data_IF_344235422736
#
_entry.id   IF_344235422736
#
_cell.length_a   1.000
_cell.length_b   1.000
_cell.length_c   1.000
_cell.angle_alpha   90.00
_cell.angle_beta   90.00
_cell.angle_gamma   90.00
#
_symmetry.space_group_name_H-M   'P 1'
#
loop_
_entity.id
_entity.type
_entity.pdbx_description
1 polymer ?
#
# COMPACT_ATOMS: atom_id res chain seq x y z
N UNK A 1 0.75 11.73 -8.08
CA UNK A 1 0.61 11.05 -6.72
C UNK A 1 -0.74 9.59 -6.90
N UNK A 2 -1.66 9.94 -6.69
CA UNK A 2 -2.29 8.90 -6.80
C UNK A 2 -2.02 7.97 -8.50
N UNK A 3 -1.57 8.26 -9.35
CA UNK A 3 -1.37 7.45 -10.52
C UNK A 3 0.05 6.68 -9.87
N UNK A 4 0.98 7.59 -9.77
CA UNK A 4 2.50 6.60 -8.67
C UNK A 4 1.90 5.62 -7.74
N UNK A 5 1.28 6.09 -7.03
CA UNK A 5 0.94 4.47 -5.71
C UNK A 5 -0.02 3.78 -6.95
N UNK A 6 -0.80 3.98 -7.92
CA UNK A 6 -1.40 2.77 -8.86
C UNK A 6 -0.42 1.91 -9.38
N UNK A 7 0.68 3.11 -9.93
CA UNK A 7 1.64 2.36 -10.94
C UNK A 7 2.68 1.54 -9.50
N UNK A 8 2.62 1.79 -8.38
CA UNK A 8 3.31 0.83 -7.16
C UNK A 8 2.55 -0.06 -7.13
N UNK A 9 1.18 0.05 -6.99
CA UNK A 9 0.24 -1.13 -6.51
C UNK A 9 0.67 -2.29 -7.52
N UNK A 10 -0.07 -1.69 -9.06
CA UNK A 10 0.55 -2.65 -9.82
C UNK A 10 1.86 -3.45 -10.11
N UNK A 11 3.01 -2.65 -9.39
CA UNK A 11 4.44 -3.33 -9.35
C UNK A 11 4.22 -4.41 -8.34
N UNK A 12 3.56 -3.95 -7.33
CA UNK A 12 3.76 -5.17 -6.26
C UNK A 12 3.25 -5.94 -6.02
N UNK A 13 2.03 -6.34 -6.82
CA UNK A 13 1.10 -7.07 -7.28
C UNK A 13 1.70 -8.24 -8.32
N UNK A 14 2.69 -8.49 -8.51
CA UNK A 14 3.42 -9.06 -9.25
C UNK A 14 4.37 -9.72 -8.46
N UNK A 15 3.79 -9.71 -7.11
CA UNK A 15 5.12 -10.54 -5.79
C UNK A 15 3.90 -10.93 -4.78
N UNK A 16 2.54 -11.40 -5.22
CA UNK A 16 1.34 -12.00 -4.59
C UNK A 16 1.35 -13.59 -5.18
N UNK A 17 1.78 -14.53 -3.99
CA UNK A 17 0.83 -15.75 -4.17
C UNK A 17 -0.50 -15.93 -5.02
N UNK A 18 -1.24 -15.06 -3.73
CA UNK A 18 -2.75 -15.01 -4.12
C UNK A 18 -3.19 -13.29 -4.87
N UNK A 19 -4.30 -13.88 -5.59
CA UNK A 19 -4.83 -12.72 -6.08
C UNK A 19 -5.25 -11.85 -5.32
N UNK A 20 -5.01 -10.17 -5.29
CA UNK A 20 -5.48 -9.25 -4.51
C UNK A 20 -6.31 -8.43 -5.16
N UNK A 21 -7.38 -8.09 -5.01
CA UNK A 21 -7.86 -6.82 -5.73
C UNK A 21 -7.87 -5.42 -5.00
N UNK A 22 -7.31 -4.28 -5.43
CA UNK A 22 -7.12 -3.10 -4.77
C UNK A 22 -7.56 -1.91 -5.21
N UNK A 23 -7.63 -1.37 -4.68
CA UNK A 23 -8.01 0.75 -5.42
C UNK A 23 -7.80 1.68 -4.09
N UNK A 24 -7.80 2.70 -4.84
CA UNK A 24 -6.64 4.01 -4.55
C UNK A 24 -8.01 5.14 -4.66
N UNK A 25 -8.25 5.65 -3.97
CA UNK A 25 -9.23 7.29 -4.01
C UNK A 25 -8.69 8.05 -2.91
N UNK A 26 -8.83 8.92 -3.84
CA UNK A 26 -8.34 10.62 -2.55
C UNK A 26 -9.90 10.99 -1.78
N UNK A 27 -9.54 11.61 -0.77
CA UNK A 27 -10.41 11.42 0.41
C UNK A 27 -10.87 13.33 0.14
N UNK A 28 -11.66 13.49 0.96
CA UNK A 28 -12.74 15.16 0.93
C UNK A 28 -11.37 15.85 2.14
N UNK A 29 -10.43 14.86 2.46
CA UNK A 29 -9.54 16.04 3.50
C UNK A 29 -8.02 15.95 2.71
N UNK A 30 -6.94 16.41 3.15
CA UNK A 30 -5.25 15.88 2.83
C UNK A 30 -5.24 14.51 3.38
N UNK A 31 -5.78 13.85 1.69
CA UNK A 31 -5.23 12.25 2.34
C UNK A 31 -5.84 11.39 1.26
N UNK A 32 -5.76 9.71 1.31
CA UNK A 32 -6.09 9.30 0.30
C UNK A 32 -6.63 7.88 1.11
N UNK A 33 -6.88 7.11 0.33
CA UNK A 33 -7.71 5.61 1.18
C UNK A 33 -7.31 4.77 0.17
N UNK A 34 -6.59 4.13 0.55
CA UNK A 34 -6.10 2.46 -0.28
C UNK A 34 -7.03 1.26 0.59
N UNK A 35 -7.22 1.15 -0.82
CA UNK A 35 -7.97 -0.60 0.06
C UNK A 35 -7.39 -2.09 -0.80
N UNK A 36 -7.53 -3.13 0.46
CA UNK A 36 -6.95 -4.17 -0.49
C UNK A 36 -7.98 -5.11 -0.04
N UNK A 37 -8.27 -6.29 -1.21
CA UNK A 37 -8.89 -7.07 -0.65
C UNK A 37 -8.95 -8.70 -1.50
N UNK A 38 -8.85 -9.65 -0.44
CA UNK A 38 -7.75 -11.34 -0.81
C UNK A 38 -7.93 -12.11 0.25
N UNK A 39 -7.55 -12.91 0.14
CA UNK A 39 -7.49 -14.39 1.07
C UNK A 39 -6.88 -14.95 1.96
N UNK A 40 -5.79 -13.77 2.12
CA UNK A 40 -4.04 -13.92 2.58
C UNK A 40 -4.06 -12.80 3.79
N UNK A 41 -4.24 -12.24 4.58
CA UNK A 41 -3.72 -11.49 5.38
C UNK A 41 -2.60 -11.18 5.13
N UNK A 42 -1.52 -11.89 4.92
CA UNK A 42 0.14 -11.32 4.45
C UNK A 42 0.03 -10.65 3.76
N UNK A 43 -0.60 -11.17 2.51
CA UNK A 43 -0.62 -10.27 1.03
C UNK A 43 -1.57 -8.88 1.02
N UNK A 44 -2.39 -8.78 1.82
CA UNK A 44 -2.98 -7.68 2.48
C UNK A 44 -2.15 -6.56 2.95
N UNK A 45 -1.45 -6.92 4.47
CA UNK A 45 -0.66 -6.36 4.61
C UNK A 45 0.45 -5.83 4.10
N UNK A 46 1.40 -6.75 3.12
CA UNK A 46 1.96 -6.41 2.35
C UNK A 46 2.01 -5.19 1.27
N UNK A 47 0.54 -5.36 0.44
CA UNK A 47 0.20 -4.29 -0.01
C UNK A 47 0.31 -2.64 0.92
N UNK A 48 -0.82 -2.80 1.63
CA UNK A 48 -0.65 -1.29 2.53
C UNK A 48 0.50 -1.28 3.28
N UNK A 49 1.62 -1.83 3.34
CA UNK A 49 2.79 -1.09 3.87
C UNK A 49 3.78 -0.94 3.02
N UNK A 50 3.39 -1.51 1.84
CA UNK A 50 4.51 -1.01 0.58
C UNK A 50 3.53 0.47 0.54
N UNK A 51 2.48 0.85 0.55
CA UNK A 51 1.91 2.14 -0.03
C UNK A 51 2.66 3.03 1.37
N UNK A 52 2.17 2.53 2.74
CA UNK A 52 2.45 3.26 3.56
C UNK A 52 4.50 3.78 3.77
N UNK A 53 4.92 2.78 3.59
CA UNK A 53 6.54 3.27 3.56
C UNK A 53 6.94 4.33 2.17
N UNK A 54 6.10 3.91 0.79
CA UNK A 54 6.16 5.12 -0.07
C UNK A 54 6.06 6.23 0.11
N UNK A 55 5.02 6.37 1.15
CA UNK A 55 4.11 7.91 1.75
C UNK A 55 5.69 8.21 2.88
N UNK A 56 5.62 7.76 3.74
CA UNK A 56 7.23 7.90 4.16
C UNK A 56 7.99 8.66 3.93
N UNK A 57 8.80 7.73 3.06
CA UNK A 57 9.70 7.92 2.09
C UNK A 57 9.66 9.49 2.15
N UNK A 58 8.54 9.63 1.36
CA UNK A 58 7.93 10.56 0.37
C UNK A 58 7.95 11.99 0.60
N UNK A 59 7.03 11.96 1.97
CA UNK A 59 6.78 13.39 2.56
C UNK A 59 7.81 13.05 4.31
N UNK A 60 8.12 12.18 4.85
CA UNK A 60 9.12 12.32 6.02
C UNK A 60 10.40 12.00 5.79
N UNK A 61 11.14 11.62 4.29
CA UNK A 61 11.95 10.95 4.11
C UNK A 61 12.53 9.62 5.09
N UNK A 62 11.30 8.88 5.95
CA UNK A 62 11.42 7.61 6.59
C UNK A 62 11.67 6.57 6.05
N UNK A 63 12.20 5.73 6.80
CA UNK A 63 12.66 4.18 6.16
C UNK A 63 11.05 3.42 5.79
N UNK A 64 10.77 1.84 5.90
CA UNK A 64 10.04 1.09 5.87
C UNK A 64 9.36 1.28 7.51
N UNK A 65 8.18 0.67 7.59
CA UNK A 65 7.52 0.17 8.42
C UNK A 65 7.64 -1.11 9.62
N UNK A 66 8.73 -1.17 10.50
CA UNK A 66 8.95 -1.43 11.31
C UNK A 66 7.69 -1.77 12.62
N UNK A 67 6.82 -2.45 11.91
CA UNK A 67 5.61 -2.54 13.00
C UNK A 67 5.86 -3.92 13.87
N UNK A 68 5.68 -4.05 14.97
CA UNK A 68 5.81 -4.98 15.86
C UNK A 68 4.98 -6.29 15.36
N UNK A 69 5.51 -7.63 15.02
CA UNK A 69 4.67 -8.51 14.43
C UNK A 69 4.09 -9.43 16.17
N UNK A 70 2.77 -9.61 15.93
CA UNK A 70 2.15 -10.14 17.44
C UNK A 70 1.76 -11.35 17.00
#
# INVERSE_FOLDING_TARGET
MVKEIRELMAAHQVAYKHKVLDAITFTDGPGLAVRATGTYTEDLYSLITAVADELRRRFRGQGPLELRKY
#
